data_IF_606626239440
#
_entry.id   IF_606626239440
#
_cell.length_a   1.000
_cell.length_b   1.000
_cell.length_c   1.000
_cell.angle_alpha   90.00
_cell.angle_beta   90.00
_cell.angle_gamma   90.00
#
_symmetry.space_group_name_H-M   'P 1'
#
loop_
_entity.id
_entity.type
_entity.pdbx_description
1 polymer ?
#
# COMPACT_ATOMS: atom_id res chain seq x y z
N UNK A 1 24.43 15.83 -17.16
CA UNK A 1 24.73 15.58 -18.50
C UNK A 1 24.23 17.75 -18.99
N UNK A 2 25.18 18.19 -18.65
CA UNK A 2 24.86 19.94 -19.46
C UNK A 2 25.51 19.78 -20.62
N UNK A 3 24.40 19.57 -21.89
CA UNK A 3 24.35 20.06 -22.84
C UNK A 3 24.10 21.40 -22.84
N UNK A 4 25.26 22.26 -22.62
CA UNK A 4 25.44 23.45 -23.55
C UNK A 4 25.69 23.15 -24.83
N UNK A 5 24.49 23.93 -25.50
CA UNK A 5 24.63 22.98 -26.76
C UNK A 5 25.41 24.93 -27.30
N UNK A 6 26.77 24.91 -27.97
CA UNK A 6 27.49 25.88 -28.84
C UNK A 6 26.03 26.90 -29.50
N UNK A 7 26.74 28.38 -29.07
CA UNK A 7 26.47 29.08 -29.61
C UNK A 7 25.59 29.00 -31.33
N UNK A 8 24.84 28.81 -31.71
CA UNK A 8 24.75 28.82 -33.28
C UNK A 8 24.73 29.95 -33.88
N UNK A 9 25.84 30.11 -34.89
CA UNK A 9 26.77 31.56 -35.24
C UNK A 9 26.34 31.02 -36.89
N UNK A 10 26.09 32.37 -37.14
CA UNK A 10 25.48 32.59 -38.76
C UNK A 10 25.79 33.82 -38.92
N UNK A 11 27.16 33.79 -39.76
CA UNK A 11 27.69 35.13 -40.19
C UNK A 11 27.92 36.00 -38.81
N UNK A 12 28.17 37.06 -38.95
CA UNK A 12 28.10 38.18 -37.90
C UNK A 12 27.50 38.04 -36.94
N UNK A 13 26.19 37.62 -37.04
CA UNK A 13 25.20 36.98 -36.08
C UNK A 13 25.31 35.67 -35.20
N UNK A 14 25.22 36.32 -33.98
CA UNK A 14 25.72 34.98 -32.43
C UNK A 14 24.35 34.71 -32.33
N UNK A 15 23.55 33.54 -32.16
CA UNK A 15 22.10 33.70 -31.21
C UNK A 15 22.66 32.70 -29.98
N UNK A 16 22.88 33.36 -28.71
CA UNK A 16 22.69 32.57 -27.32
C UNK A 16 21.50 32.10 -26.96
N UNK A 17 21.76 30.17 -26.40
CA UNK A 17 20.47 29.84 -25.82
C UNK A 17 20.54 29.76 -24.83
N UNK A 18 21.39 30.14 -24.19
CA UNK A 18 21.12 30.35 -22.46
C UNK A 18 19.75 30.97 -21.70
N UNK A 19 19.59 31.97 -22.18
CA UNK A 19 18.43 32.26 -21.79
C UNK A 19 17.05 31.75 -22.15
N UNK A 20 16.90 30.91 -23.22
CA UNK A 20 15.63 30.30 -23.73
C UNK A 20 15.77 28.78 -22.46
N UNK A 21 17.26 28.12 -22.80
CA UNK A 21 17.30 27.10 -21.96
C UNK A 21 17.15 27.24 -20.49
N UNK A 22 17.25 28.34 -19.81
CA UNK A 22 17.02 28.80 -18.35
C UNK A 22 15.48 28.42 -18.02
N UNK A 23 14.90 29.19 -19.08
CA UNK A 23 13.22 29.38 -18.85
C UNK A 23 12.79 27.80 -19.24
N UNK A 24 13.48 27.23 -19.98
CA UNK A 24 12.79 25.80 -20.47
C UNK A 24 13.07 24.98 -19.59
N UNK A 25 14.52 24.68 -18.26
CA UNK A 25 14.56 24.40 -17.36
C UNK A 25 14.14 24.09 -16.09
N UNK A 26 13.95 26.25 -16.05
CA UNK A 26 12.68 26.47 -14.60
C UNK A 26 11.46 25.69 -15.06
N UNK A 27 10.75 25.73 -16.66
CA UNK A 27 9.19 25.22 -16.99
C UNK A 27 9.40 23.51 -16.29
N UNK A 28 10.28 22.96 -16.79
CA UNK A 28 10.81 21.60 -16.37
C UNK A 28 10.46 21.13 -15.11
N UNK A 29 11.61 22.04 -14.02
CA UNK A 29 11.52 21.93 -12.81
C UNK A 29 10.28 22.45 -12.17
N UNK A 30 9.45 23.74 -12.53
CA UNK A 30 8.30 23.86 -11.80
C UNK A 30 7.78 22.20 -12.27
N UNK A 31 7.28 22.07 -13.55
CA UNK A 31 6.09 20.65 -13.96
C UNK A 31 6.60 19.15 -13.16
N UNK A 32 7.73 19.21 -13.24
CA UNK A 32 8.26 17.77 -12.35
C UNK A 32 7.91 17.89 -11.05
N UNK A 33 7.86 19.27 -9.96
CA UNK A 33 7.34 19.46 -8.86
C UNK A 33 6.00 19.30 -8.86
N UNK A 34 5.49 19.97 -9.53
CA UNK A 34 3.63 19.75 -9.77
C UNK A 34 3.16 18.34 -9.91
N UNK A 35 4.16 17.11 -10.93
CA UNK A 35 3.85 15.72 -11.06
C UNK A 35 4.38 14.99 -9.73
N UNK A 36 5.39 15.20 -8.57
CA UNK A 36 5.98 14.65 -7.75
C UNK A 36 4.51 14.89 -6.97
N UNK A 37 4.38 16.54 -6.91
CA UNK A 37 3.07 16.73 -5.87
C UNK A 37 1.32 15.30 -6.14
N UNK A 38 1.44 15.89 -7.05
CA UNK A 38 0.00 15.07 -7.86
C UNK A 38 0.12 13.24 -7.60
N UNK A 39 1.41 12.45 -7.84
CA UNK A 39 1.87 11.53 -7.33
C UNK A 39 1.75 11.21 -5.82
N UNK A 40 2.52 11.80 -5.13
CA UNK A 40 2.30 11.98 -3.49
C UNK A 40 1.24 12.39 -2.94
N UNK A 41 -0.13 13.30 -3.72
CA UNK A 41 -1.44 13.26 -3.00
C UNK A 41 -2.20 11.75 -3.40
N UNK A 42 -2.03 11.08 -4.73
CA UNK A 42 -2.32 9.74 -5.29
C UNK A 42 -1.82 9.15 -4.12
N UNK A 43 -0.74 8.90 -4.13
CA UNK A 43 0.29 7.76 -2.88
C UNK A 43 -0.72 7.77 -1.86
N UNK A 44 -0.51 9.34 -1.00
CA UNK A 44 -1.27 9.33 0.66
C UNK A 44 -2.98 8.71 0.61
N UNK A 45 -3.15 9.22 -0.16
CA UNK A 45 -5.13 8.44 -0.48
C UNK A 45 -4.89 6.98 -0.70
N UNK A 46 -4.04 6.76 -1.11
CA UNK A 46 -4.19 5.17 -1.14
C UNK A 46 -3.52 4.52 -0.17
N UNK A 47 -2.30 4.89 0.40
CA UNK A 47 -1.86 4.73 1.83
C UNK A 47 -3.18 4.75 3.20
N UNK A 48 -3.51 5.88 2.85
CA UNK A 48 -4.87 5.62 3.92
C UNK A 48 -5.62 5.00 3.16
N UNK A 49 -6.40 4.42 2.13
CA UNK A 49 -7.63 3.63 1.67
C UNK A 49 -7.21 2.26 2.17
N UNK A 50 -5.56 1.77 2.21
CA UNK A 50 -5.72 0.48 2.32
C UNK A 50 -5.46 0.32 3.89
N UNK A 51 -4.58 1.44 4.67
CA UNK A 51 -4.81 1.51 5.93
C UNK A 51 -6.28 1.18 6.72
N UNK A 52 -6.73 1.92 6.21
CA UNK A 52 -8.77 1.76 6.50
C UNK A 52 -9.17 0.32 6.11
N UNK A 53 -8.62 -0.50 5.34
CA UNK A 53 -9.06 -1.89 4.72
C UNK A 53 -8.98 -2.52 5.74
N UNK A 54 -7.64 -2.64 6.02
CA UNK A 54 -6.58 -3.32 6.70
C UNK A 54 -7.05 -3.14 8.12
N UNK A 55 -7.32 -1.94 8.84
CA UNK A 55 -7.94 -1.76 9.92
C UNK A 55 -9.58 -2.18 10.27
N UNK A 56 -10.44 -2.08 9.43
CA UNK A 56 -11.53 -2.45 9.19
C UNK A 56 -11.61 -4.36 9.51
N UNK A 57 -10.97 -4.68 8.57
CA UNK A 57 -10.74 -6.51 8.38
C UNK A 57 -10.34 -6.88 10.29
N UNK A 58 -9.06 -5.94 10.35
CA UNK A 58 -8.18 -6.74 11.72
C UNK A 58 -9.50 -6.55 12.38
N UNK A 59 -10.29 -5.42 12.28
CA UNK A 59 -11.15 -5.68 13.51
C UNK A 59 -12.57 -6.89 13.41
N UNK A 60 -12.87 -7.04 12.41
CA UNK A 60 -13.79 -7.78 12.11
C UNK A 60 -13.47 -9.24 12.46
N UNK A 61 -12.20 -9.67 12.06
CA UNK A 61 -11.24 -10.75 11.99
C UNK A 61 -11.20 -10.93 13.53
N UNK A 62 -10.88 -9.97 14.86
CA UNK A 62 -11.16 -9.62 16.12
C UNK A 62 -12.81 -9.70 16.55
N UNK A 63 -13.78 -9.59 16.35
CA UNK A 63 -14.70 -9.45 16.48
C UNK A 63 -15.44 -11.09 15.93
N UNK A 64 -15.11 -11.76 14.97
CA UNK A 64 -14.94 -13.12 14.87
C UNK A 64 -14.91 -13.80 15.48
N UNK A 65 -14.74 -13.64 17.25
CA UNK A 65 -14.58 -14.91 18.22
C UNK A 65 -14.73 -16.42 17.67
N UNK A 66 -13.55 -17.43 17.33
CA UNK A 66 -13.74 -18.49 16.84
C UNK A 66 -13.52 -19.26 18.92
N UNK A 67 -14.28 -18.95 19.13
CA UNK A 67 -14.40 -19.96 20.42
C UNK A 67 -15.26 -20.70 20.51
N UNK A 68 -15.10 -22.21 19.46
CA UNK A 68 -15.30 -23.47 18.84
C UNK A 68 -15.72 -23.70 20.46
N UNK A 69 -15.75 -23.88 21.68
CA UNK A 69 -16.66 -24.29 22.77
C UNK A 69 -18.13 -23.38 22.80
N UNK A 70 -18.40 -22.57 22.48
CA UNK A 70 -19.85 -21.79 22.73
C UNK A 70 -20.32 -21.30 21.34
N UNK A 71 -19.96 -21.21 20.42
CA UNK A 71 -20.32 -21.14 18.79
C UNK A 71 -21.66 -21.97 18.59
N UNK A 72 -22.30 -21.27 18.00
CA UNK A 72 -23.30 -22.25 16.99
C UNK A 72 -22.06 -23.11 15.57
N UNK A 73 -22.73 -24.18 15.34
CA UNK A 73 -21.61 -24.59 14.14
C UNK A 73 -22.39 -23.59 12.75
N UNK A 74 -23.26 -22.85 12.73
CA UNK A 74 -23.55 -22.08 11.60
C UNK A 74 -22.38 -20.64 11.85
N UNK A 75 -22.04 -20.24 12.98
CA UNK A 75 -21.14 -18.74 13.20
C UNK A 75 -19.82 -19.77 13.13
N UNK A 76 -19.42 -20.77 13.41
CA UNK A 76 -18.31 -21.33 13.25
C UNK A 76 -18.17 -21.41 11.50
N UNK A 77 -18.80 -21.98 10.64
CA UNK A 77 -18.59 -21.95 8.99
C UNK A 77 -18.77 -20.51 8.21
N UNK A 78 -19.42 -19.82 9.12
CA UNK A 78 -18.73 -18.07 8.72
C UNK A 78 -17.90 -17.48 9.26
N UNK A 79 -17.35 -18.24 9.89
CA UNK A 79 -15.78 -17.59 10.77
C UNK A 79 -15.03 -18.46 9.60
N UNK A 80 -15.07 -19.56 9.56
CA UNK A 80 -14.34 -20.04 8.24
C UNK A 80 -14.54 -19.35 7.22
N UNK A 81 -15.34 -19.28 6.66
CA UNK A 81 -15.84 -18.72 5.29
C UNK A 81 -14.92 -17.46 5.27
N UNK A 82 -15.34 -16.41 5.94
CA UNK A 82 -14.40 -14.68 6.40
C UNK A 82 -12.96 -15.56 6.46
N UNK A 83 -12.35 -16.33 7.36
CA UNK A 83 -10.59 -16.58 7.51
C UNK A 83 -10.66 -16.69 5.96
N UNK A 84 -10.98 -17.42 5.03
CA UNK A 84 -10.66 -18.04 3.78
C UNK A 84 -10.67 -17.00 2.67
N UNK A 85 -11.94 -15.80 2.88
CA UNK A 85 -11.75 -14.65 2.26
C UNK A 85 -10.90 -13.74 2.36
N UNK A 86 -10.62 -13.58 3.63
CA UNK A 86 -9.22 -13.23 4.49
C UNK A 86 -7.91 -13.34 4.04
N UNK A 87 -7.58 -14.68 3.86
CA UNK A 87 -6.68 -15.03 3.31
C UNK A 87 -6.18 -15.22 1.55
N UNK A 88 -6.97 -15.11 0.80
CA UNK A 88 -7.28 -14.75 -0.37
C UNK A 88 -6.74 -12.89 -0.51
N UNK A 89 -7.51 -12.24 0.31
CA UNK A 89 -7.01 -10.54 0.23
C UNK A 89 -5.77 -10.74 0.36
N UNK A 90 -5.09 -11.40 1.40
CA UNK A 90 -3.94 -11.28 1.92
C UNK A 90 -2.92 -10.87 0.90
N UNK A 91 -2.75 -11.50 -0.21
CA UNK A 91 -1.91 -11.83 -1.16
C UNK A 91 -1.93 -10.46 -1.94
N UNK A 92 -2.89 -10.08 -2.58
CA UNK A 92 -3.28 -8.49 -2.98
C UNK A 92 -2.89 -7.40 -2.41
N UNK A 93 -2.92 -7.70 -1.08
CA UNK A 93 -2.54 -6.43 -0.09
C UNK A 93 -1.68 -6.18 0.06
N UNK A 94 -0.68 -7.40 -0.08
CA UNK A 94 1.04 -7.31 0.46
C UNK A 94 1.48 -6.65 -1.22
N UNK A 95 0.92 -7.17 -2.07
CA UNK A 95 1.64 -6.15 -3.61
C UNK A 95 1.27 -5.20 -3.55
N UNK A 96 0.31 -4.63 -3.19
CA UNK A 96 -0.05 -3.67 -2.99
C UNK A 96 0.54 -2.56 -2.05
N UNK A 97 0.84 -3.38 -0.66
CA UNK A 97 2.03 -2.92 0.18
C UNK A 97 3.25 -2.37 -0.65
N UNK A 98 3.71 -3.19 -1.20
CA UNK A 98 5.33 -3.32 -1.46
C UNK A 98 5.24 -2.53 -2.56
N UNK A 99 3.94 -1.97 -3.26
CA UNK A 99 4.19 -1.35 -4.52
C UNK A 99 3.79 0.54 -3.62
N UNK A 100 3.15 0.41 -2.70
CA UNK A 100 3.03 2.04 -1.79
C UNK A 100 4.74 2.15 -1.37
N UNK A 101 5.21 1.25 -0.89
CA UNK A 101 6.73 1.35 -0.45
C UNK A 101 7.57 1.58 -1.47
N UNK A 102 7.77 1.27 -2.21
CA UNK A 102 8.35 1.31 -3.76
C UNK A 102 8.09 2.98 -4.33
N UNK A 103 6.83 2.83 -3.99
CA UNK A 103 6.50 4.81 -4.57
C UNK A 103 6.82 5.58 -3.57
N UNK A 104 7.13 5.49 -2.26
CA UNK A 104 7.32 6.37 -0.97
C UNK A 104 9.25 6.36 -1.18
N UNK A 105 9.50 5.42 -1.39
CA UNK A 105 10.86 5.76 -1.47
C UNK A 105 11.64 5.84 -2.43
N UNK A 106 10.76 6.30 -3.83
CA UNK A 106 10.89 7.02 -5.17
C UNK A 106 11.03 8.31 -4.99
N UNK A 107 10.07 8.79 -4.08
CA UNK A 107 9.26 10.02 -3.19
C UNK A 107 10.61 10.56 -2.34
N UNK A 108 10.91 10.07 -1.92
CA UNK A 108 12.26 9.96 -0.96
C UNK A 108 13.66 10.71 -1.27
N UNK A 109 13.73 9.92 -2.76
CA UNK A 109 14.76 9.57 -3.55
C UNK A 109 14.98 11.14 -4.46
N UNK A 110 13.62 11.28 -4.64
CA UNK A 110 13.61 12.54 -5.18
C UNK A 110 13.22 13.88 -4.20
N UNK A 111 13.53 13.85 -3.24
CA UNK A 111 13.56 14.75 -1.69
C UNK A 111 12.30 15.50 -1.69
N UNK A 112 11.36 14.98 -1.96
CA UNK A 112 10.06 15.61 -1.72
C UNK A 112 9.39 15.36 0.00
N UNK A 113 8.86 17.06 0.52
CA UNK A 113 8.83 17.08 1.16
C UNK A 113 7.40 16.71 1.34
N UNK A 114 7.25 15.51 2.50
CA UNK A 114 5.96 15.10 3.13
C UNK A 114 5.32 15.99 4.18
N UNK A 115 3.81 16.57 3.64
CA UNK A 115 2.89 17.65 4.63
C UNK A 115 2.91 16.02 5.86
N UNK A 116 2.96 17.16 6.98
CA UNK A 116 2.11 16.51 8.44
C UNK A 116 1.65 15.50 8.36
N UNK A 117 0.47 15.08 7.64
CA UNK A 117 -0.42 13.78 7.52
C UNK A 117 0.03 12.75 6.71
N UNK A 118 0.99 12.59 6.24
CA UNK A 118 1.88 12.07 5.26
C UNK A 118 1.82 10.81 6.74
N UNK A 119 0.99 9.98 6.16
CA UNK A 119 1.43 8.18 7.20
C UNK A 119 1.99 7.56 6.13
N UNK A 120 3.50 7.77 6.67
CA UNK A 120 4.32 6.58 6.38
C UNK A 120 4.03 5.15 5.58
N UNK A 121 4.17 4.54 4.64
CA UNK A 121 3.91 3.07 4.05
C UNK A 121 4.79 2.45 4.98
N UNK A 122 5.99 2.46 5.68
CA UNK A 122 6.08 1.58 6.42
C UNK A 122 5.44 1.51 7.72
N UNK A 123 4.66 2.60 8.21
CA UNK A 123 3.55 2.57 8.99
C UNK A 123 2.67 0.92 8.80
N UNK A 124 1.91 1.39 7.15
CA UNK A 124 0.93 0.39 6.66
C UNK A 124 1.48 -1.09 6.64
N UNK A 125 2.56 -0.79 6.56
CA UNK A 125 3.42 -2.82 6.23
C UNK A 125 3.17 -3.42 7.88
N UNK A 126 3.48 -2.52 8.34
CA UNK A 126 4.17 -3.22 10.03
C UNK A 126 2.56 -3.16 10.28
N UNK A 127 1.02 -2.68 10.27
CA UNK A 127 -0.22 -2.69 10.48
C UNK A 127 -0.81 -4.30 9.79
N UNK A 128 -0.13 -4.21 8.05
CA UNK A 128 -0.23 -5.26 7.58
C UNK A 128 0.57 -6.55 7.73
N UNK A 129 1.83 -6.52 8.29
CA UNK A 129 2.49 -7.46 8.72
C UNK A 129 1.64 -8.48 10.55
N UNK A 130 0.71 -7.13 11.02
CA UNK A 130 0.44 -7.33 12.43
C UNK A 130 -0.93 -8.17 12.21
N UNK A 131 -1.96 -7.93 10.88
CA UNK A 131 -3.03 -8.63 10.39
C UNK A 131 -2.48 -9.77 10.24
N UNK A 132 -1.52 -10.00 8.97
CA UNK A 132 -0.83 -11.33 8.62
C UNK A 132 -0.63 -12.27 9.33
N UNK A 133 0.14 -12.11 10.70
CA UNK A 133 0.28 -12.79 11.71
C UNK A 133 -0.78 -13.51 12.26
N UNK A 134 -1.44 -12.44 12.72
CA UNK A 134 -3.26 -12.83 13.43
C UNK A 134 -4.13 -13.52 12.77
N UNK A 135 -3.86 -13.46 11.19
CA UNK A 135 -5.10 -14.54 10.40
C UNK A 135 -4.32 -15.53 10.56
N UNK A 136 -2.79 -15.92 10.18
CA UNK A 136 -2.04 -16.89 10.35
C UNK A 136 -2.77 -17.71 11.66
N UNK A 137 -2.28 -17.10 12.89
CA UNK A 137 -2.51 -17.68 14.07
C UNK A 137 -4.07 -18.11 13.84
N UNK A 138 -5.15 -17.68 13.70
CA UNK A 138 -6.53 -18.13 13.81
C UNK A 138 -6.45 -19.18 12.99
N UNK A 139 -6.15 -18.96 11.67
CA UNK A 139 -5.88 -20.42 10.41
C UNK A 139 -5.76 -21.50 10.46
N UNK A 140 -4.70 -21.48 11.52
CA UNK A 140 -4.42 -22.44 12.25
C UNK A 140 -5.02 -23.49 13.43
N UNK A 141 -5.33 -22.08 15.20
CA UNK A 141 -6.60 -22.82 14.98
C UNK A 141 -7.73 -23.38 14.94
N UNK A 142 -8.14 -22.85 13.68
CA UNK A 142 -9.35 -23.50 13.14
C UNK A 142 -8.99 -24.73 12.55
N UNK A 143 -7.86 -24.74 12.17
CA UNK A 143 -7.48 -26.28 11.14
C UNK A 143 -7.15 -27.05 12.08
N UNK A 144 -6.70 -27.19 13.81
CA UNK A 144 -7.22 -28.03 14.81
C UNK A 144 -8.14 -28.27 15.04
N UNK A 145 -9.15 -27.61 14.81
CA UNK A 145 -10.46 -27.35 15.44
C UNK A 145 -11.78 -28.16 14.07
N UNK A 146 -11.02 -28.39 12.89
CA UNK A 146 -11.92 -28.88 11.80
C UNK A 146 -12.28 -30.36 11.70
N UNK A 147 -11.49 -31.34 12.46
CA UNK A 147 -11.79 -32.48 12.86
C UNK A 147 -12.31 -33.12 14.20
N UNK A 148 -12.55 -31.84 15.26
CA UNK A 148 -13.63 -31.55 16.18
C UNK A 148 -15.06 -31.37 15.28
N UNK A 149 -14.85 -30.62 14.78
CA UNK A 149 -16.21 -29.84 13.93
C UNK A 149 -16.74 -31.39 13.14
N UNK A 150 -16.09 -31.66 12.24
CA UNK A 150 -16.02 -33.25 11.41
C UNK A 150 -16.76 -33.85 12.92
N UNK A 151 -16.28 -34.43 13.51
CA UNK A 151 -17.06 -35.41 14.51
C UNK A 151 -18.14 -34.90 15.28
N UNK A 152 -18.41 -33.71 15.32
CA UNK A 152 -19.46 -33.46 15.96
C UNK A 152 -20.65 -33.51 14.62
N UNK A 153 -20.51 -32.78 13.87
CA UNK A 153 -21.29 -32.67 12.59
C UNK A 153 -21.61 -34.65 12.25
N UNK A 154 -20.82 -35.47 12.15
CA UNK A 154 -21.26 -36.67 12.16
C UNK A 154 -21.63 -37.27 13.56
N UNK A 155 -21.99 -37.01 14.44
CA UNK A 155 -22.37 -37.04 15.40
C UNK A 155 -24.15 -36.43 15.86
N UNK A 156 -24.06 -35.71 15.18
CA UNK A 156 -25.60 -35.28 14.93
C UNK A 156 -26.27 -36.03 13.68
#
# INVERSE_FOLDING_TARGET
>A
VDLALEPAHFGPVSVRYDKVQSQINLKYDSWQRELQGAFADVLGTKIKALHDRVAEAKTKLEAASLDASSASTSEIVLGVTFLQEMKQKLGPWGKEVDALIDSERLLRRQRHVFGNEWVEASRVAGQYKQMEQVLTRRSRAVDDQIPLLQSRVLAE
#
